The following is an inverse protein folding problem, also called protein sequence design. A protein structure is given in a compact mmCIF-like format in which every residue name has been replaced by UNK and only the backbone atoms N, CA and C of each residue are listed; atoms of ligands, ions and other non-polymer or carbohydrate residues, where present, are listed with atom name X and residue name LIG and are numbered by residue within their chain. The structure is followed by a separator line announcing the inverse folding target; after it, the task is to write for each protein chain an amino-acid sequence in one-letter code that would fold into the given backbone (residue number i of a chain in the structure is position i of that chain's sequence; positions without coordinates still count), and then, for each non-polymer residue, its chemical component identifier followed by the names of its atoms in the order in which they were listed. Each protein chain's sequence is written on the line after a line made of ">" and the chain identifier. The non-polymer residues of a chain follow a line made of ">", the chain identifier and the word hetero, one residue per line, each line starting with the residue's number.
data_IF_873364790891
#
_entry.id   IF_873364790891
#
_cell.length_a   1.000
_cell.length_b   1.000
_cell.length_c   1.000
_cell.angle_alpha   90.00
_cell.angle_beta   90.00
_cell.angle_gamma   90.00
#
_symmetry.space_group_name_H-M   'P 1'
#
loop_
_entity.id
_entity.type
_entity.pdbx_description
1 polymer ?
#
# COMPACT_ATOMS: atom_id res chain seq x y z
N UNK A 1 17.96 -11.10 20.47
CA UNK A 1 17.08 -11.81 19.28
C UNK A 1 18.12 -11.42 18.10
N UNK A 2 18.46 -12.14 16.99
CA UNK A 2 19.09 -12.26 16.00
C UNK A 2 18.36 -11.82 14.67
N UNK A 3 18.73 -11.20 13.22
CA UNK A 3 17.66 -11.10 12.13
C UNK A 3 17.78 -12.09 11.27
N UNK A 4 18.95 -12.83 11.16
CA UNK A 4 18.57 -14.37 10.40
C UNK A 4 18.15 -15.57 10.88
N UNK A 5 17.87 -15.20 12.53
CA UNK A 5 16.52 -16.23 12.82
C UNK A 5 15.59 -16.54 12.55
N UNK A 6 15.01 -15.31 11.65
CA UNK A 6 13.55 -15.06 11.71
C UNK A 6 13.38 -16.05 9.97
N UNK A 7 12.28 -16.54 10.00
CA UNK A 7 12.01 -17.18 8.67
C UNK A 7 10.22 -16.74 8.42
N UNK A 8 10.09 -16.95 7.31
CA UNK A 8 8.78 -15.93 6.65
C UNK A 8 8.23 -17.13 5.60
N UNK A 9 6.63 -17.70 6.06
CA UNK A 9 6.34 -18.52 5.07
C UNK A 9 5.05 -18.01 4.69
N UNK A 10 5.47 -17.15 3.18
CA UNK A 10 3.79 -17.15 2.63
C UNK A 10 3.76 -18.42 1.52
N UNK A 11 2.20 -17.88 0.92
CA UNK A 11 1.47 -19.00 0.01
C UNK A 11 2.79 -18.49 -1.38
N UNK A 12 2.81 -17.00 -1.11
CA UNK A 12 3.55 -16.41 -2.42
C UNK A 12 5.25 -16.37 -2.21
N UNK A 13 5.78 -17.02 -3.15
CA UNK A 13 7.49 -16.98 -3.10
C UNK A 13 7.42 -15.83 -4.02
N UNK A 14 8.03 -14.41 -3.26
CA UNK A 14 8.74 -13.65 -4.39
C UNK A 14 6.98 -12.47 -4.74
N UNK A 15 6.01 -12.08 -3.76
CA UNK A 15 5.03 -11.40 -4.13
C UNK A 15 4.41 -11.45 -5.78
N UNK A 16 4.33 -12.43 -6.07
CA UNK A 16 4.27 -13.23 -7.73
C UNK A 16 2.65 -12.59 -7.78
N UNK A 17 1.90 -12.85 -6.87
CA UNK A 17 0.25 -12.25 -7.35
C UNK A 17 0.36 -10.41 -7.62
N UNK A 18 1.32 -9.85 -7.22
CA UNK A 18 1.34 -8.74 -7.57
C UNK A 18 2.18 -8.29 -8.74
N UNK A 19 3.40 -8.71 -9.22
CA UNK A 19 4.02 -8.64 -10.16
C UNK A 19 3.46 -9.41 -11.41
N UNK A 20 2.64 -10.83 -11.03
CA UNK A 20 2.74 -11.45 -12.03
C UNK A 20 1.14 -11.66 -12.56
N UNK A 21 0.28 -9.92 -12.35
CA UNK A 21 -0.69 -9.81 -12.66
C UNK A 21 -0.30 -8.73 -14.02
N UNK A 22 -0.83 -9.72 -15.05
CA UNK A 22 -0.64 -9.06 -16.67
C UNK A 22 -1.24 -7.31 -16.51
N UNK A 23 -2.45 -7.26 -15.52
CA UNK A 23 -2.77 -5.67 -15.54
C UNK A 23 -2.32 -4.74 -15.00
N UNK A 24 -1.07 -5.31 -13.80
CA UNK A 24 -0.69 -4.29 -13.09
C UNK A 24 0.44 -3.89 -13.64
N UNK A 25 1.00 -4.85 -14.62
CA UNK A 25 2.10 -4.85 -15.55
C UNK A 25 2.23 -3.98 -16.09
N UNK A 26 0.88 -4.23 -16.90
CA UNK A 26 0.89 -3.56 -18.12
C UNK A 26 -0.03 -1.84 -17.22
N UNK A 27 -0.25 -1.73 -16.53
CA UNK A 27 -0.14 -0.81 -16.10
C UNK A 27 1.17 0.30 -15.81
N UNK A 28 1.52 -0.61 -15.25
CA UNK A 28 3.12 0.06 -14.50
C UNK A 28 3.87 0.13 -15.86
N UNK A 29 3.65 -0.09 -16.89
CA UNK A 29 4.46 0.33 -18.31
C UNK A 29 4.07 1.68 -18.90
N UNK A 30 2.47 1.83 -18.49
CA UNK A 30 2.16 3.59 -18.27
C UNK A 30 2.09 4.39 -17.46
N UNK A 31 2.37 4.02 -16.53
CA UNK A 31 2.47 5.16 -15.18
C UNK A 31 3.91 5.09 -15.10
N UNK A 32 4.74 4.76 -15.30
CA UNK A 32 6.16 5.21 -14.54
C UNK A 32 6.89 5.94 -15.47
N UNK A 33 6.41 6.25 -16.93
CA UNK A 33 6.46 7.07 -18.12
C UNK A 33 6.63 8.31 -17.86
N UNK A 34 5.66 9.04 -16.76
CA UNK A 34 5.15 10.47 -16.82
C UNK A 34 5.10 10.13 -15.19
N UNK A 35 5.13 11.44 -14.30
CA UNK A 35 4.86 11.61 -12.88
C UNK A 35 3.47 12.53 -13.18
N UNK A 36 2.93 12.87 -14.01
CA UNK A 36 1.65 13.16 -14.00
C UNK A 36 0.66 12.30 -13.86
N UNK A 37 0.84 11.46 -14.92
CA UNK A 37 0.02 9.67 -15.13
C UNK A 37 0.09 9.07 -14.25
N UNK A 38 1.51 9.31 -13.28
CA UNK A 38 1.34 8.38 -12.13
C UNK A 38 0.92 9.06 -10.85
N UNK A 39 0.58 10.34 -10.98
CA UNK A 39 -0.27 11.27 -10.18
C UNK A 39 -1.81 10.73 -10.47
N UNK A 40 -2.43 10.75 -11.42
CA UNK A 40 -3.40 10.58 -12.42
C UNK A 40 -4.07 9.21 -11.29
N UNK A 41 -2.90 8.28 -11.95
CA UNK A 41 -3.23 7.15 -11.42
C UNK A 41 -3.55 7.03 -9.86
N UNK A 42 -2.99 7.32 -9.05
CA UNK A 42 -3.12 7.22 -7.79
C UNK A 42 -3.91 8.22 -7.56
N UNK A 43 -4.54 9.05 -7.87
CA UNK A 43 -5.85 10.00 -7.70
C UNK A 43 -7.04 9.07 -8.05
N UNK A 44 -7.18 8.09 -9.11
CA UNK A 44 -8.05 7.29 -9.38
C UNK A 44 -7.89 6.28 -8.72
N UNK A 45 -7.32 5.77 -8.35
CA UNK A 45 -7.56 4.35 -7.00
C UNK A 45 -7.82 5.09 -5.77
N UNK A 46 -7.43 6.22 -5.55
CA UNK A 46 -7.55 6.99 -4.45
C UNK A 46 -9.57 7.28 -4.15
N UNK A 47 -9.70 8.05 -5.13
CA UNK A 47 -11.15 8.44 -5.47
C UNK A 47 -12.23 7.37 -5.33
N UNK A 48 -11.57 6.39 -6.50
CA UNK A 48 -12.97 5.41 -7.18
C UNK A 48 -12.62 3.86 -6.14
N UNK A 49 -13.47 4.04 -5.15
CA UNK A 49 -13.29 2.92 -4.27
C UNK A 49 -14.46 1.65 -4.14
N UNK A 50 -15.36 1.81 -5.45
CA UNK A 50 -16.12 1.24 -6.37
C UNK A 50 -16.08 1.25 -7.37
N UNK A 51 -16.58 0.61 -8.31
CA UNK A 51 -16.49 0.57 -9.67
C UNK A 51 -18.47 0.73 -10.05
N UNK A 52 -19.42 1.20 -8.97
CA UNK A 52 -21.09 1.01 -9.69
C UNK A 52 -21.15 2.22 -10.54
N UNK A 53 -20.42 2.90 -10.94
CA UNK A 53 -20.74 4.52 -12.05
C UNK A 53 -20.64 3.40 -13.44
N UNK A 54 -21.28 4.36 -14.46
CA UNK A 54 -21.26 3.77 -15.80
C UNK A 54 -20.09 3.71 -16.56
N UNK A 55 -19.61 3.26 -17.68
CA UNK A 55 -18.17 3.75 -17.94
C UNK A 55 -18.01 5.42 -18.90
N UNK A 56 -19.59 6.31 -19.22
CA UNK A 56 -19.61 7.31 -19.50
C UNK A 56 -19.07 8.11 -18.63
N UNK A 57 -19.88 7.84 -17.26
CA UNK A 57 -19.62 8.61 -16.40
C UNK A 57 -17.99 8.57 -15.49
N UNK A 58 -17.48 7.68 -15.69
CA UNK A 58 -15.90 7.20 -15.47
C UNK A 58 -15.20 7.90 -16.18
N UNK A 59 -15.75 8.11 -17.60
CA UNK A 59 -15.24 8.72 -18.58
C UNK A 59 -14.75 10.79 -18.39
N UNK A 60 -15.71 11.13 -18.24
CA UNK A 60 -16.14 12.17 -17.55
C UNK A 60 -14.97 12.49 -16.16
N UNK A 61 -15.35 11.61 -15.55
CA UNK A 61 -14.58 11.83 -14.02
C UNK A 61 -13.07 11.71 -14.16
N UNK A 62 -12.46 10.87 -15.03
CA UNK A 62 -11.08 10.75 -15.68
C UNK A 62 -10.52 12.26 -16.12
N UNK A 63 -11.56 12.46 -17.30
CA UNK A 63 -11.01 14.12 -17.59
C UNK A 63 -11.05 14.89 -16.38
N UNK A 64 -12.01 15.22 -15.68
CA UNK A 64 -11.54 15.76 -14.31
C UNK A 64 -10.42 15.82 -13.84
N UNK A 65 -10.09 14.46 -13.45
CA UNK A 65 -9.06 14.30 -12.74
C UNK A 65 -7.79 14.28 -13.68
N UNK A 66 -7.68 14.28 -14.68
CA UNK A 66 -6.21 14.55 -15.73
C UNK A 66 -6.59 16.29 -15.83
N UNK A 67 -7.49 17.51 -15.80
CA UNK A 67 -6.94 18.61 -15.74
C UNK A 67 -6.93 18.71 -13.93
N UNK A 68 -7.32 18.52 -12.99
CA UNK A 68 -6.78 18.62 -11.70
C UNK A 68 -5.13 18.06 -11.56
N UNK A 69 -4.87 17.27 -12.00
CA UNK A 69 -3.32 17.27 -11.95
C UNK A 69 -2.40 18.47 -13.15
N UNK A 70 -3.07 18.79 -14.45
CA UNK A 70 -2.79 19.31 -14.87
C UNK A 70 -2.38 21.57 -14.29
N UNK A 71 -3.61 21.26 -13.29
CA UNK A 71 -3.80 22.41 -12.63
C UNK A 71 -2.65 22.56 -11.05
N UNK A 72 -2.53 21.13 -10.72
CA UNK A 72 -2.29 20.82 -9.42
C UNK A 72 0.04 21.12 -9.70
N UNK A 73 0.33 20.46 -11.30
CA UNK A 73 1.37 20.40 -11.48
C UNK A 73 1.98 21.36 -11.62
N UNK A 74 3.11 21.95 -10.42
CA UNK A 74 3.79 22.73 -10.87
C UNK A 74 5.08 22.65 -12.28
N UNK A 75 4.90 21.45 -12.90
CA UNK A 75 5.75 21.18 -14.17
C UNK A 75 5.22 21.37 -15.28
N UNK A 76 6.00 21.72 -16.10
CA UNK A 76 4.92 22.05 -17.83
C UNK A 76 4.53 20.27 -17.90
N UNK A 77 3.04 20.47 -18.32
CA UNK A 77 2.32 19.86 -19.20
C UNK A 77 3.34 19.57 -20.49
N UNK A 78 3.56 18.36 -20.68
CA UNK A 78 4.12 17.93 -22.07
C UNK A 78 3.40 17.13 -22.98
N UNK A 79 3.48 17.49 -24.35
CA UNK A 79 3.21 16.22 -25.46
C UNK A 79 2.90 14.90 -24.77
N UNK A 80 3.72 14.56 -24.20
CA UNK A 80 4.19 13.08 -23.83
C UNK A 80 2.79 12.75 -22.66
N UNK A 81 2.74 13.45 -21.73
CA UNK A 81 1.93 13.46 -20.69
C UNK A 81 0.53 13.35 -21.42
N UNK A 82 0.08 14.02 -21.88
CA UNK A 82 -1.00 14.31 -22.49
C UNK A 82 -1.76 12.74 -23.68
N UNK A 83 -0.50 12.29 -24.02
CA UNK A 83 -0.83 11.08 -25.18
C UNK A 83 -0.87 10.38 -23.74
N UNK A 84 0.02 10.11 -22.77
CA UNK A 84 0.14 8.59 -22.15
C UNK A 84 -1.35 9.19 -21.02
N UNK A 85 -1.72 10.14 -20.87
CA UNK A 85 -2.71 10.38 -19.79
C UNK A 85 -3.56 9.81 -20.80
N UNK A 86 -4.10 10.12 -21.58
CA UNK A 86 -5.16 9.42 -22.62
C UNK A 86 -4.92 7.86 -22.81
N UNK A 87 -3.96 7.34 -22.91
CA UNK A 87 -3.48 5.91 -23.04
C UNK A 87 -4.40 5.23 -21.40
N UNK A 88 -3.33 5.43 -20.83
CA UNK A 88 -4.20 5.28 -19.15
C UNK A 88 -5.66 5.59 -18.93
N UNK A 89 -6.17 6.71 -19.39
CA UNK A 89 -7.73 6.45 -19.46
C UNK A 89 -8.38 5.60 -20.14
N UNK A 90 -8.03 5.04 -22.02
CA UNK A 90 -8.20 4.36 -22.56
C UNK A 90 -8.40 3.01 -21.19
N UNK A 91 -7.22 2.35 -20.74
CA UNK A 91 -6.80 1.49 -20.79
C UNK A 91 -7.37 1.48 -18.85
N UNK A 92 -7.90 1.82 -18.08
CA UNK A 92 -8.29 1.95 -17.20
C UNK A 92 -9.60 1.73 -16.89
N UNK A 93 -11.03 2.24 -17.89
CA UNK A 93 -12.22 2.09 -18.26
C UNK A 93 -12.14 0.75 -18.34
N UNK A 94 -11.90 -0.01 -19.18
CA UNK A 94 -12.26 -1.12 -18.63
C UNK A 94 -12.82 -1.76 -17.47
N UNK A 95 -11.90 -1.28 -16.36
CA UNK A 95 -12.35 -1.53 -15.13
C UNK A 95 -14.03 -1.50 -14.52
N UNK A 96 -14.12 -0.40 -15.14
CA UNK A 96 -15.89 -0.18 -14.36
C UNK A 96 -17.08 -0.94 -15.04
N UNK A 97 -16.35 -2.52 -15.83
CA UNK A 97 -17.27 -3.11 -16.34
C UNK A 97 -16.89 -4.68 -15.51
N UNK A 98 -15.86 -4.73 -14.93
CA UNK A 98 -15.72 -5.79 -13.77
C UNK A 98 -16.33 -6.01 -12.71
N UNK A 99 -16.38 -7.20 -12.90
CA UNK A 99 -16.68 -7.76 -11.28
C UNK A 99 -16.36 -6.64 -9.99
N UNK A 100 -16.79 -6.37 -9.07
CA UNK A 100 -16.54 -5.50 -7.72
C UNK A 100 -15.00 -6.31 -6.95
N UNK A 101 -15.43 -7.60 -6.97
CA UNK A 101 -14.45 -8.32 -6.30
C UNK A 101 -13.02 -7.80 -6.94
N UNK A 102 -13.01 -8.32 -8.27
CA UNK A 102 -12.01 -8.02 -9.27
C UNK A 102 -11.87 -7.00 -9.49
N UNK A 103 -12.27 -5.37 -9.11
CA UNK A 103 -11.75 -4.48 -9.22
C UNK A 103 -11.12 -3.77 -7.98
N UNK A 104 -11.90 -4.36 -6.67
CA UNK A 104 -10.99 -4.10 -5.44
C UNK A 104 -9.72 -4.54 -5.27
N UNK A 105 -9.45 -5.87 -5.72
CA UNK A 105 -8.09 -6.90 -6.30
C UNK A 105 -7.36 -6.08 -6.67
N UNK A 106 -7.68 -5.51 -7.59
CA UNK A 106 -6.76 -4.75 -8.50
C UNK A 106 -6.42 -3.57 -8.06
N UNK A 107 -7.34 -2.99 -7.47
CA UNK A 107 -7.22 -1.31 -6.55
C UNK A 107 -6.47 -1.43 -5.38
N UNK A 108 -6.21 -3.05 -4.44
CA UNK A 108 -5.31 -3.57 -3.52
C UNK A 108 -4.17 -3.76 -3.90
N UNK A 109 -3.79 -4.07 -4.92
CA UNK A 109 -2.77 -4.85 -5.18
C UNK A 109 -1.55 -3.64 -6.11
N UNK A 110 -2.72 -2.51 -6.60
CA UNK A 110 -2.00 -1.12 -7.47
C UNK A 110 -0.69 -0.76 -5.92
N UNK A 111 -1.73 -0.37 -4.92
CA UNK A 111 -0.88 0.11 -3.64
C UNK A 111 0.18 -0.77 -3.32
N UNK A 112 -0.11 -1.67 -3.42
CA UNK A 112 0.89 -2.67 -2.73
C UNK A 112 2.07 -2.52 -4.16
N UNK A 113 1.74 -2.95 -5.14
CA UNK A 113 2.93 -2.74 -6.29
C UNK A 113 3.55 -1.06 -6.10
N UNK A 114 3.11 -0.23 -5.36
CA UNK A 114 3.83 1.13 -5.32
C UNK A 114 4.76 1.06 -4.66
N UNK A 115 4.10 0.15 -3.19
CA UNK A 115 5.11 -0.28 -2.01
C UNK A 115 6.29 -1.27 -2.34
N UNK A 116 6.14 -1.69 -3.17
CA UNK A 116 7.54 -3.10 -3.66
C UNK A 116 8.40 -2.05 -4.42
N UNK A 117 8.14 -1.07 -5.55
CA UNK A 117 8.47 -1.11 -6.34
C UNK A 117 9.81 0.38 -5.36
N UNK A 118 9.19 1.24 -4.58
CA UNK A 118 9.08 2.46 -3.30
C UNK A 118 10.76 1.78 -2.51
N UNK A 119 9.81 0.45 -1.68
CA UNK A 119 10.82 0.43 -0.68
C UNK A 119 11.15 -1.22 -0.52
N UNK A 120 11.04 -2.14 -1.90
CA UNK A 120 11.20 -3.55 -1.33
C UNK A 120 12.07 -3.83 -2.78
N UNK A 121 13.00 -3.39 -3.04
CA UNK A 121 13.48 -3.67 -4.16
C UNK A 121 14.43 -4.94 -3.90
N UNK A 122 14.28 -6.16 -4.29
CA UNK A 122 14.51 -7.62 -4.19
C UNK A 122 15.84 -7.80 -4.60
N UNK A 123 17.18 -8.51 -3.91
CA UNK A 123 18.32 -8.31 -4.54
C UNK A 123 18.60 -9.55 -3.84
N UNK A 124 19.88 -10.27 -4.06
CA UNK A 124 20.91 -11.52 -3.36
C UNK A 124 21.02 -11.53 -2.20
N UNK A 125 21.02 -10.25 -1.64
CA UNK A 125 20.67 -10.50 0.15
C UNK A 125 19.45 -9.82 0.97
N UNK A 126 18.55 -9.51 -0.23
CA UNK A 126 17.01 -8.92 -0.26
C UNK A 126 16.05 -9.58 -0.09
N UNK A 127 14.87 -9.85 -0.11
CA UNK A 127 13.63 -10.63 0.07
C UNK A 127 12.23 -9.90 0.24
N UNK A 128 11.55 -10.21 -0.07
CA UNK A 128 10.18 -9.64 -0.33
C UNK A 128 9.26 -10.85 -0.14
N UNK A 129 8.46 -10.39 0.53
CA UNK A 129 6.97 -11.79 0.94
C UNK A 129 6.39 -10.73 1.28
N UNK A 130 5.03 -11.40 0.46
CA UNK A 130 3.31 -10.54 0.35
C UNK A 130 2.84 -11.26 1.64
N UNK A 131 2.01 -10.60 2.81
CA UNK A 131 1.39 -11.41 3.73
C UNK A 131 1.70 -13.09 4.73
N UNK A 132 2.75 -12.98 4.41
CA UNK A 132 3.65 -13.82 5.48
C UNK A 132 3.36 -14.22 6.77
N UNK A 133 3.35 -15.27 7.05
CA UNK A 133 3.75 -15.78 8.51
C UNK A 133 5.02 -15.54 8.83
N UNK A 134 4.79 -15.09 10.13
CA UNK A 134 6.69 -14.11 10.34
C UNK A 134 6.96 -15.69 11.65
N UNK A 135 8.11 -15.83 11.68
CA UNK A 135 8.28 -16.81 12.51
C UNK A 135 10.42 -16.51 13.19
N UNK A 136 9.98 -16.85 14.43
CA UNK A 136 11.98 -16.93 15.09
C UNK A 136 11.92 -18.51 15.15
N UNK A 137 13.41 -18.59 14.82
CA UNK A 137 13.28 -19.98 15.01
C UNK A 137 12.46 -21.21 15.24
N UNK A 138 11.62 -20.79 14.03
CA UNK A 138 10.71 -21.69 13.66
C UNK A 138 9.54 -22.27 14.51
N UNK A 139 9.27 -20.84 15.62
CA UNK A 139 8.36 -20.27 16.15
C UNK A 139 7.32 -19.15 15.39
N UNK A 140 6.13 -19.76 15.75
CA UNK A 140 5.07 -18.64 14.86
C UNK A 140 5.17 -17.46 15.72
N UNK A 141 5.57 -16.47 15.50
CA UNK A 141 5.80 -14.52 16.02
C UNK A 141 4.62 -14.66 16.51
N UNK A 142 4.12 -13.74 18.22
CA UNK A 142 3.11 -13.59 18.80
C UNK A 142 2.05 -14.98 18.90
N UNK A 143 2.03 -16.16 18.60
CA UNK A 143 1.39 -17.56 18.65
C UNK A 143 0.16 -17.43 19.42
N UNK A 144 0.61 -17.06 20.82
CA UNK A 144 -0.82 -16.75 21.66
C UNK A 144 -1.01 -15.60 22.16
N UNK A 145 -1.40 -14.31 21.40
CA UNK A 145 -1.68 -13.18 21.63
C UNK A 145 -3.25 -13.43 20.51
N UNK A 146 -4.06 -12.41 20.41
CA UNK A 146 -5.22 -11.87 19.88
C UNK A 146 -5.40 -11.60 18.46
N UNK A 147 -4.12 -11.18 18.03
CA UNK A 147 -3.67 -10.79 16.80
C UNK A 147 -2.88 -11.96 15.87
N UNK A 148 -1.94 -13.25 16.75
CA UNK A 148 -1.56 -14.13 15.94
C UNK A 148 -1.86 -14.52 14.62
N UNK A 149 -2.94 -14.30 14.16
CA UNK A 149 -4.02 -14.58 12.85
C UNK A 149 -3.60 -13.23 11.76
N UNK A 150 -2.60 -12.50 12.38
CA UNK A 150 -2.61 -11.11 11.47
C UNK A 150 -1.64 -11.57 10.50
N UNK A 151 -1.45 -10.90 9.57
CA UNK A 151 -0.31 -10.78 8.66
C UNK A 151 0.02 -9.31 8.28
N UNK A 152 1.00 -8.89 8.15
CA UNK A 152 1.47 -7.55 6.82
C UNK A 152 1.10 -7.74 5.72
N UNK A 153 1.10 -6.65 5.28
CA UNK A 153 0.15 -7.01 3.36
C UNK A 153 1.72 -6.99 2.56
N UNK A 154 3.10 -6.25 3.27
CA UNK A 154 4.48 -6.94 2.89
C UNK A 154 5.81 -6.64 3.86
N UNK A 155 6.59 -7.25 3.79
CA UNK A 155 7.77 -7.54 4.74
C UNK A 155 8.92 -7.77 3.80
N UNK A 156 10.06 -6.72 3.85
CA UNK A 156 11.20 -6.45 2.93
C UNK A 156 12.05 -7.00 4.12
N UNK A 157 13.22 -7.99 4.10
CA UNK A 157 14.09 -8.35 4.73
C UNK A 157 15.17 -7.97 4.11
N UNK A 158 16.47 -7.59 4.63
CA UNK A 158 18.33 -7.63 3.91
C UNK A 158 18.87 -8.03 5.04
N UNK A 159 19.10 -9.39 4.98
CA UNK A 159 19.81 -9.57 6.13
C UNK A 159 21.50 -9.32 5.62
N UNK A 160 22.27 -8.84 4.36
CA UNK A 160 23.67 -8.29 4.55
C UNK A 160 23.33 -7.04 4.84
N UNK A 161 22.26 -6.14 4.83
CA UNK A 161 22.15 -5.10 5.39
C UNK A 161 21.91 -4.41 6.51
N UNK A 162 21.28 -5.73 7.47
CA UNK A 162 20.66 -5.46 8.31
C UNK A 162 19.05 -5.12 8.65
N UNK A 163 18.32 -5.22 7.42
CA UNK A 163 17.20 -4.71 7.50
C UNK A 163 16.10 -5.16 7.51
N UNK A 164 15.06 -4.69 8.11
CA UNK A 164 13.79 -5.57 8.50
C UNK A 164 12.71 -4.54 8.42
N UNK A 165 11.82 -4.29 7.40
CA UNK A 165 10.88 -3.56 6.70
C UNK A 165 9.85 -4.07 6.80
N UNK A 166 8.30 -3.50 7.58
CA UNK A 166 6.84 -3.88 7.31
C UNK A 166 5.85 -2.64 6.37
N UNK A 167 5.29 -3.27 6.14
CA UNK A 167 4.17 -2.15 5.31
C UNK A 167 2.97 -2.77 5.33
N UNK A 168 1.86 -2.28 6.00
CA UNK A 168 0.47 -2.65 5.40
C UNK A 168 -0.25 -1.35 4.62
N UNK A 169 -0.61 -1.62 3.68
CA UNK A 169 -1.61 -1.05 2.31
C UNK A 169 -2.41 -0.98 2.40
N UNK A 170 -3.19 0.24 3.04
CA UNK A 170 -4.47 1.05 3.02
C UNK A 170 -4.93 2.20 1.86
N UNK A 171 -5.34 1.33 0.36
CA UNK A 171 -5.80 2.26 -0.10
C UNK A 171 -6.62 3.84 0.17
N UNK A 172 -7.31 3.76 0.89
CA UNK A 172 -8.18 4.84 1.88
C UNK A 172 -7.32 4.76 3.20
N UNK A 173 -7.74 5.79 4.60
CA UNK A 173 -7.72 5.64 5.48
C UNK A 173 -8.46 5.73 6.62
N UNK A 174 -9.76 6.81 5.56
CA UNK A 174 -11.26 7.29 6.53
C UNK A 174 -12.02 5.74 7.11
N UNK A 175 -12.19 4.45 6.64
CA UNK A 175 -13.14 3.86 7.38
C UNK A 175 -11.76 3.20 8.18
N UNK A 176 -10.49 3.14 8.07
CA UNK A 176 -9.82 2.07 9.28
C UNK A 176 -8.74 3.14 10.51
N UNK A 177 -9.03 4.42 10.22
CA UNK A 177 -9.13 5.86 11.32
C UNK A 177 -10.32 5.42 11.92
N UNK A 178 -11.96 5.36 11.67
CA UNK A 178 -12.92 5.63 11.93
C UNK A 178 -13.18 4.09 12.92
N UNK A 179 -12.63 3.38 12.27
CA UNK A 179 -12.61 2.00 12.99
C UNK A 179 -11.87 1.43 14.01
N UNK A 180 -10.38 1.98 13.95
CA UNK A 180 -9.49 2.53 15.61
C UNK A 180 -10.26 3.19 16.24
N UNK A 181 -10.85 4.52 16.11
CA UNK A 181 -11.88 5.48 17.41
C UNK A 181 -12.83 4.52 17.82
N UNK A 182 -13.39 4.06 17.22
CA UNK A 182 -14.46 3.24 17.75
C UNK A 182 -14.82 2.43 18.90
N UNK A 183 -15.48 2.00 19.65
CA UNK A 183 -15.81 0.87 20.76
C UNK A 183 -16.31 -0.22 19.98
N UNK A 184 -15.64 -1.53 19.91
CA UNK A 184 -16.39 -2.51 19.71
C UNK A 184 -17.39 -3.04 20.29
N UNK A 185 -17.37 -2.63 21.47
CA UNK A 185 -18.57 -2.94 22.57
C UNK A 185 -19.86 -1.95 22.08
N UNK A 186 -19.63 -1.11 21.82
CA UNK A 186 -20.63 0.08 20.79
C UNK A 186 -21.37 -0.13 19.62
N UNK A 187 -20.62 -0.72 18.83
CA UNK A 187 -20.76 -0.40 17.55
C UNK A 187 -22.26 -1.33 17.08
N UNK A 188 -22.53 -0.35 16.23
CA UNK A 188 -24.32 -0.98 15.86
C UNK A 188 -24.80 -1.82 15.13
N UNK A 189 -23.45 -2.28 14.34
CA UNK A 189 -24.25 -3.43 13.81
C UNK A 189 -23.12 -4.99 14.01
N UNK A 190 -23.18 -6.13 14.06
CA UNK A 190 -22.17 -7.12 13.99
C UNK A 190 -21.38 -7.06 13.34
N UNK A 191 -21.07 -6.62 11.96
CA UNK A 191 -19.92 -6.57 10.62
C UNK A 191 -19.26 -5.16 11.10
N UNK A 192 -19.98 -3.96 11.71
CA UNK A 192 -19.17 -3.03 12.64
C UNK A 192 -18.12 -3.12 13.25
N UNK A 193 -18.80 -4.22 14.36
CA UNK A 193 -17.45 -4.47 15.94
C UNK A 193 -16.86 -5.75 15.20
N UNK A 194 -17.20 -6.39 14.21
CA UNK A 194 -15.81 -7.13 13.36
C UNK A 194 -15.06 -6.30 12.85
N UNK A 195 -15.44 -5.45 12.22
CA UNK A 195 -14.48 -4.43 11.54
C UNK A 195 -13.46 -4.01 12.54
N UNK A 196 -14.10 -3.04 13.94
CA UNK A 196 -13.22 -2.48 14.56
C UNK A 196 -12.36 -3.59 15.44
N UNK A 197 -12.89 -4.56 15.69
CA UNK A 197 -11.63 -5.53 16.59
C UNK A 197 -10.68 -6.23 15.22
N UNK A 198 -10.96 -6.36 13.95
CA UNK A 198 -9.96 -6.32 12.96
C UNK A 198 -9.12 -5.62 13.12
N UNK A 199 -9.46 -4.07 12.56
CA UNK A 199 -8.69 -2.81 12.52
C UNK A 199 -7.70 -2.90 13.81
N UNK A 200 -8.22 -2.68 14.99
CA UNK A 200 -7.20 -2.85 16.38
C UNK A 200 -6.72 -4.23 16.21
N UNK A 201 -6.89 -5.24 16.34
CA UNK A 201 -6.00 -6.35 16.08
C UNK A 201 -4.66 -5.92 14.80
N UNK A 202 -5.05 -5.33 13.84
CA UNK A 202 -3.75 -5.15 12.74
C UNK A 202 -2.93 -3.96 13.60
N UNK A 203 -3.55 -2.85 14.51
CA UNK A 203 -2.47 -2.12 14.75
C UNK A 203 -1.95 -2.58 16.03
N UNK A 204 -2.61 -3.34 16.79
CA UNK A 204 -1.82 -4.38 17.73
C UNK A 204 -0.34 -5.19 17.00
N UNK A 205 -0.39 -6.21 15.92
CA UNK A 205 0.16 -6.84 15.62
C UNK A 205 1.70 -5.94 14.96
N UNK A 206 1.02 -4.82 14.23
CA UNK A 206 2.04 -3.66 13.61
C UNK A 206 3.05 -3.12 14.98
N UNK A 207 2.22 -3.10 15.59
CA UNK A 207 2.82 -2.13 17.14
C UNK A 207 3.65 -3.34 17.92
N UNK A 208 3.56 -4.53 18.26
CA UNK A 208 4.13 -5.44 18.48
C UNK A 208 5.73 -6.03 17.77
N UNK A 209 5.57 -5.95 16.56
CA UNK A 209 6.60 -5.90 15.45
C UNK A 209 7.22 -4.60 16.06
N UNK A 210 7.13 -3.35 15.95
CA UNK A 210 7.59 -2.41 15.98
C UNK A 210 8.65 -2.39 17.52
N UNK A 211 7.88 -2.90 18.22
CA UNK A 211 8.88 -3.06 20.10
C UNK A 211 9.37 -4.13 19.56
N UNK A 212 9.17 -5.46 19.32
CA UNK A 212 9.94 -6.80 19.04
C UNK A 212 11.50 -6.12 18.33
N UNK A 213 11.31 -5.23 17.34
CA UNK A 213 12.03 -4.88 15.87
C UNK A 213 13.41 -3.87 17.02
N UNK A 214 12.53 -3.10 17.59
CA UNK A 214 13.11 -1.90 18.47
C UNK A 214 13.67 -2.54 19.85
N UNK A 215 13.35 -3.30 20.07
CA UNK A 215 13.95 -3.61 21.69
C UNK A 215 14.53 -4.81 22.03
N UNK A 216 13.89 -6.10 20.90
CA UNK A 216 14.32 -7.38 21.37
C UNK A 216 15.45 -7.98 20.29
N UNK A 217 15.42 -7.14 18.97
CA UNK A 217 16.54 -7.72 17.82
C UNK A 217 17.61 -6.48 17.75
N UNK A 218 18.69 -7.51 17.95
CA UNK A 218 20.13 -7.12 18.56
C UNK A 218 21.01 -6.30 17.52
N UNK A 219 20.92 -7.41 16.43
CA UNK A 219 21.67 -6.79 15.30
C UNK A 219 21.21 -6.25 14.03
N UNK A 220 19.72 -5.76 14.45
CA UNK A 220 19.47 -4.90 13.14
C UNK A 220 19.72 -3.64 13.07
N UNK A 221 20.50 -3.02 11.64
CA UNK A 221 20.97 -1.35 11.63
C UNK A 221 19.78 -0.32 11.55
N UNK A 222 18.67 -1.53 10.19
CA UNK A 222 17.64 -0.22 9.37
C UNK A 222 16.02 -1.07 10.10
N UNK A 223 15.32 -0.35 10.43
CA UNK A 223 13.76 -0.58 11.06
C UNK A 223 12.76 0.25 10.67
N UNK A 224 11.35 -0.25 10.05
CA UNK A 224 10.25 -0.13 9.35
C UNK A 224 9.01 -0.48 9.60
N UNK A 225 8.65 -0.12 10.42
CA UNK A 225 7.34 -0.72 10.67
C UNK A 225 6.01 0.57 10.03
N UNK A 226 5.69 0.73 8.81
CA UNK A 226 4.51 1.97 8.39
C UNK A 226 3.69 1.59 7.81
N UNK A 227 2.15 2.31 8.07
CA UNK A 227 1.30 2.35 7.17
C UNK A 227 1.23 2.86 5.84
N UNK A 228 0.91 2.38 4.23
CA UNK A 228 1.28 3.19 3.35
C UNK A 228 -0.24 3.31 2.99
N UNK A 229 -0.46 4.73 2.34
CA UNK A 229 -1.63 5.22 1.59
C UNK A 229 -1.56 5.96 0.15
N UNK A 230 -2.79 5.82 -0.53
CA UNK A 230 -3.26 6.97 -1.59
C UNK A 230 -3.55 7.97 -0.84
N UNK A 231 -4.10 7.97 0.24
CA UNK A 231 -4.96 9.16 0.74
C UNK A 231 -3.44 10.10 0.82
N UNK A 232 -4.14 11.57 0.35
CA UNK A 232 -3.10 12.86 0.60
C UNK A 232 -3.28 13.10 2.06
N UNK A 233 -2.48 13.65 2.41
CA UNK A 233 -2.06 14.45 4.00
C UNK A 233 -3.12 14.79 4.92
N UNK A 234 -3.43 15.67 3.55
CA UNK A 234 -5.16 17.00 4.06
C UNK A 234 -6.31 15.76 4.56
N UNK A 235 -6.11 14.18 4.09
CA UNK A 235 -7.17 13.79 4.82
C UNK A 235 -7.32 12.29 5.51
N UNK A 236 -5.69 12.66 5.89
CA UNK A 236 -5.46 11.95 7.47
C UNK A 236 -5.89 12.78 8.67
N UNK A 237 -7.13 12.86 9.33
CA UNK A 237 -7.41 13.18 10.61
C UNK A 237 -7.94 12.01 11.17
N UNK A 238 -7.35 12.53 12.69
CA UNK A 238 -7.76 11.44 13.61
C UNK A 238 -8.00 12.97 14.89
N UNK A 239 -9.39 12.83 15.47
CA UNK A 239 -9.61 13.38 16.44
C UNK A 239 -9.05 15.38 16.19
N UNK A 240 -9.85 15.77 15.26
CA UNK A 240 -10.01 16.79 14.82
C UNK A 240 -7.72 17.34 14.43
N UNK A 241 -7.14 16.31 14.19
CA UNK A 241 -5.60 16.92 14.33
C UNK A 241 -4.96 15.83 13.09
N UNK A 242 -4.34 16.38 12.29
CA UNK A 242 -3.66 15.94 11.00
C UNK A 242 -2.53 14.64 11.93
N UNK A 243 -2.57 13.33 10.97
CA UNK A 243 -1.32 12.53 11.84
C UNK A 243 -0.51 12.04 10.57
N UNK A 244 0.50 11.98 11.11
CA UNK A 244 1.59 11.10 10.38
C UNK A 244 1.90 10.16 10.92
N UNK A 245 1.32 9.74 12.16
CA UNK A 245 1.74 8.42 12.28
C UNK A 245 0.53 7.86 13.18
N UNK A 246 0.10 6.67 13.57
CA UNK A 246 -0.73 5.56 14.44
C UNK A 246 -0.03 5.18 15.35
N UNK A 247 -0.34 6.03 16.79
CA UNK A 247 0.75 5.36 17.81
C UNK A 247 1.86 5.65 17.14
N UNK A 248 2.93 4.48 17.35
CA UNK A 248 3.87 4.32 16.94
C UNK A 248 4.49 3.86 15.60
N UNK A 249 3.46 3.87 14.73
CA UNK A 249 3.63 3.05 13.47
C UNK A 249 3.40 4.49 12.44
N UNK A 250 4.74 5.15 11.64
CA UNK A 250 4.42 6.38 10.98
C UNK A 250 3.33 6.13 9.16
N UNK A 251 2.74 6.79 9.04
CA UNK A 251 1.82 6.71 8.07
C UNK A 251 2.38 7.43 6.60
N UNK A 252 2.99 6.97 5.59
CA UNK A 252 3.42 7.51 4.19
C UNK A 252 2.16 7.66 3.75
N UNK A 253 2.10 9.16 3.19
CA UNK A 253 0.52 9.08 2.42
C UNK A 253 1.19 9.25 0.91
N UNK A 254 0.17 9.71 0.21
CA UNK A 254 0.47 10.07 -1.33
C UNK A 254 1.62 10.99 -1.81
N UNK A 255 1.98 11.88 -0.93
CA UNK A 255 2.92 12.89 -1.40
C UNK A 255 4.41 11.82 -1.44
N UNK A 256 4.31 11.23 -0.30
CA UNK A 256 5.65 10.44 -0.36
C UNK A 256 6.11 9.08 -1.35
N UNK A 257 4.54 8.67 -1.83
CA UNK A 257 4.85 7.85 -2.29
C UNK A 257 5.33 8.47 -4.23
N UNK A 258 4.32 10.01 -4.30
CA UNK A 258 5.07 10.79 -5.42
C UNK A 258 6.59 11.04 -5.54
N UNK A 259 7.11 11.37 -4.19
CA UNK A 259 8.95 11.54 -4.42
C UNK A 259 9.09 9.79 -5.01
N UNK A 260 8.65 8.96 -5.02
CA UNK A 260 9.13 7.52 -5.23
C UNK A 260 8.70 6.97 -6.42
N UNK A 261 8.28 8.12 -7.46
CA UNK A 261 8.18 8.12 -8.74
C UNK A 261 9.52 7.86 -9.50
N UNK A 262 10.49 8.61 -8.94
CA UNK A 262 12.07 8.22 -9.52
C UNK A 262 12.38 7.16 -9.28
N UNK A 263 12.07 6.61 -8.82
CA UNK A 263 12.64 4.82 -8.34
C UNK A 263 11.92 3.69 -9.56
N UNK A 264 10.42 4.21 -9.65
CA UNK A 264 9.80 3.61 -10.86
C UNK A 264 10.56 3.82 -11.85
N UNK A 265 10.61 4.63 -12.30
CA UNK A 265 11.42 4.69 -13.70
C UNK A 265 12.27 4.37 -14.07
N UNK A 266 13.54 4.13 -12.96
CA UNK A 266 14.59 3.00 -13.34
C UNK A 266 14.77 2.25 -13.62
N UNK A 267 13.22 1.31 -13.08
CA UNK A 267 12.95 -0.12 -13.41
C UNK A 267 12.24 -0.85 -14.93
N UNK A 268 12.64 0.50 -15.68
CA UNK A 268 12.70 -0.28 -17.03
C UNK A 268 14.01 -0.52 -17.77
N UNK A 269 15.05 -0.36 -17.25
CA UNK A 269 16.59 -0.21 -18.15
C UNK A 269 16.76 -1.48 -17.77
N UNK A 270 16.29 -2.83 -17.47
CA UNK A 270 17.21 -4.25 -17.17
C UNK A 270 15.90 -5.29 -18.08
#
# INVERSE_FOLDING_TARGET
>A
MELNRFSFRSKYIRGREVFDNSYLESLRGIICRDKGVFDLATRFFYLNSDNNQSVSDAYQSLLIYKQIVEIEANYSITSLYDELADDFIKFILPLFQRALEDYKKIRNQFIELLTLYWKALPGRGSKVFIEPLIAYKNKKCFAKAKYSNIKCDIVHIDYKNKCFEMYECKTTMRAFLADLDGDSRIGITKNHKKNIAKSKRKQNYLTAFYHLLKHKVKDIKVMEVAYITLAPKSDLYLNNSNISSIGKITVYTKEKLMDAFEELSIGLEY
#
